data_IF_189782918081
#
_entry.id   IF_189782918081
#
_cell.length_a   1.000
_cell.length_b   1.000
_cell.length_c   1.000
_cell.angle_alpha   90.00
_cell.angle_beta   90.00
_cell.angle_gamma   90.00
#
_symmetry.space_group_name_H-M   'P 1'
#
loop_
_entity.id
_entity.type
_entity.pdbx_description
1 polymer ?
#
# COMPACT_ATOMS: atom_id res chain seq x y z
N UNK A 1 -15.11 5.47 5.56
CA UNK A 1 -15.10 4.16 5.05
C UNK A 1 -15.70 3.51 6.17
N UNK A 2 -16.15 2.50 5.90
CA UNK A 2 -16.99 1.23 7.21
C UNK A 2 -16.41 0.34 7.35
N UNK A 3 -15.78 -0.10 8.19
CA UNK A 3 -14.92 -1.37 8.59
C UNK A 3 -16.09 -2.40 9.11
N UNK A 4 -15.96 -3.69 8.16
CA UNK A 4 -17.19 -4.41 9.19
C UNK A 4 -16.20 -5.71 10.09
N UNK A 5 -16.78 -6.02 10.89
CA UNK A 5 -15.95 -7.27 11.64
C UNK A 5 -16.15 -8.23 11.03
N UNK A 6 -15.55 -9.08 11.19
CA UNK A 6 -15.46 -11.12 11.30
C UNK A 6 -16.82 -11.55 11.23
N UNK A 7 -17.59 -12.42 10.81
CA UNK A 7 -18.84 -13.23 10.76
C UNK A 7 -20.06 -12.15 11.53
N UNK A 8 -20.08 -11.10 11.47
CA UNK A 8 -21.53 -9.98 11.55
C UNK A 8 -21.61 -9.76 10.08
N UNK A 9 -22.86 -10.06 9.96
CA UNK A 9 -24.04 -9.68 8.89
C UNK A 9 -24.10 -8.13 8.50
N UNK A 10 -23.78 -7.67 7.55
CA UNK A 10 -24.06 -5.31 7.64
C UNK A 10 -25.41 -5.40 6.47
N UNK A 11 -26.02 -4.78 6.58
CA UNK A 11 -26.94 -4.24 5.76
C UNK A 11 -26.21 -2.68 4.91
N UNK A 12 -26.11 -2.25 3.55
CA UNK A 12 -26.14 -1.22 2.91
C UNK A 12 -27.44 -0.69 2.50
N UNK A 13 -27.78 0.50 2.87
CA UNK A 13 -29.05 0.78 1.86
C UNK A 13 -28.79 2.33 1.03
N UNK A 14 -28.84 2.03 -0.61
CA UNK A 14 -28.55 3.37 -1.00
C UNK A 14 -29.94 4.14 -1.11
N UNK A 15 -29.96 5.49 -0.62
CA UNK A 15 -31.02 6.02 -0.57
C UNK A 15 -31.83 6.95 -1.91
N UNK A 16 -30.88 7.12 -2.77
CA UNK A 16 -30.18 7.61 -3.97
C UNK A 16 -29.82 6.83 -4.97
N UNK A 17 -29.31 7.14 -6.35
CA UNK A 17 -28.36 6.18 -7.20
C UNK A 17 -26.92 6.78 -7.18
N UNK A 18 -26.06 5.26 -6.37
CA UNK A 18 -24.78 5.19 -5.42
C UNK A 18 -23.71 4.17 -6.12
N UNK A 19 -22.40 4.46 -6.16
CA UNK A 19 -21.43 2.93 -7.18
C UNK A 19 -21.29 2.88 -5.15
N UNK A 20 -20.81 1.76 -5.36
CA UNK A 20 -20.07 0.99 -3.94
C UNK A 20 -19.47 0.19 -4.20
N UNK A 21 -18.43 0.09 -3.61
CA UNK A 21 -17.03 -0.73 -3.53
C UNK A 21 -16.94 -1.52 -2.23
N UNK A 22 -17.37 -2.93 -2.36
CA UNK A 22 -16.82 -3.69 -1.23
C UNK A 22 -15.80 -4.69 -1.27
N UNK A 23 -14.71 -4.03 -0.33
CA UNK A 23 -13.59 -4.97 -0.27
C UNK A 23 -12.95 -6.02 1.09
N UNK A 24 -13.05 -7.23 0.81
CA UNK A 24 -12.81 -8.00 1.83
C UNK A 24 -12.34 -9.28 1.57
N UNK A 25 -12.07 -10.07 3.01
CA UNK A 25 -10.56 -11.06 2.57
C UNK A 25 -10.30 -11.96 3.81
N UNK A 26 -9.68 -13.37 3.39
CA UNK A 26 -8.91 -13.51 4.60
C UNK A 26 -7.84 -12.72 5.35
N UNK A 27 -7.82 -12.40 6.04
CA UNK A 27 -6.34 -11.84 7.05
C UNK A 27 -5.04 -12.52 6.28
N UNK A 28 -4.42 -12.00 5.51
CA UNK A 28 -2.58 -12.12 5.24
C UNK A 28 -2.16 -12.47 6.01
N UNK A 29 -2.75 -12.05 7.88
CA UNK A 29 -1.41 -11.84 8.81
C UNK A 29 -0.69 -10.39 8.37
N UNK A 30 0.19 -10.52 9.17
CA UNK A 30 1.38 -9.35 9.31
C UNK A 30 2.27 -9.04 7.87
N UNK A 31 2.09 -7.62 7.69
CA UNK A 31 2.22 -7.13 6.50
C UNK A 31 3.48 -6.28 7.09
N UNK A 32 4.70 -5.70 6.81
CA UNK A 32 6.00 -4.58 6.40
C UNK A 32 5.16 -3.78 5.26
N UNK A 33 4.81 -2.91 5.44
CA UNK A 33 4.44 -1.39 3.74
C UNK A 33 5.45 -0.26 4.34
N UNK A 34 6.36 -0.13 3.65
CA UNK A 34 6.88 1.08 3.23
C UNK A 34 7.31 1.79 2.17
N UNK A 35 6.62 2.65 1.98
CA UNK A 35 6.37 3.09 0.28
C UNK A 35 5.58 2.10 -0.52
N UNK A 36 6.40 1.57 -1.77
CA UNK A 36 5.83 1.05 -2.46
C UNK A 36 6.09 -0.74 -2.32
N UNK A 37 7.34 -0.78 -1.16
CA UNK A 37 7.66 -1.83 -0.95
C UNK A 37 6.18 -3.17 -0.09
N UNK A 38 6.03 -3.89 0.30
CA UNK A 38 5.28 -4.75 0.80
C UNK A 38 5.63 -6.34 1.45
N UNK A 39 5.92 -6.70 2.28
CA UNK A 39 6.39 -7.93 2.86
C UNK A 39 6.15 -8.65 3.92
N UNK A 40 6.26 -9.97 3.96
CA UNK A 40 6.03 -10.04 5.39
C UNK A 40 7.28 -10.31 6.64
N UNK A 41 8.66 -10.00 5.94
CA UNK A 41 9.95 -10.02 6.46
C UNK A 41 10.21 -8.39 6.36
N UNK A 42 10.91 -8.26 7.41
CA UNK A 42 11.71 -6.70 7.36
C UNK A 42 12.63 -6.66 7.06
N UNK A 43 13.53 -7.50 7.18
CA UNK A 43 14.76 -7.41 6.63
C UNK A 43 14.54 -7.24 4.53
N UNK A 44 13.89 -7.92 4.30
CA UNK A 44 13.38 -7.76 2.66
C UNK A 44 13.04 -6.64 2.69
N UNK A 45 12.43 -5.89 3.58
CA UNK A 45 11.49 -4.22 3.30
C UNK A 45 13.21 -3.42 3.30
N UNK A 46 14.24 -4.06 3.96
CA UNK A 46 15.62 -2.83 4.19
C UNK A 46 16.38 -3.03 2.71
N UNK A 47 16.49 -4.88 2.91
CA UNK A 47 17.09 -4.97 1.19
C UNK A 47 16.97 -4.08 0.12
N UNK A 48 15.20 -4.65 -0.38
CA UNK A 48 14.47 -3.74 -1.63
C UNK A 48 15.10 -2.25 -1.42
N UNK A 49 14.85 -1.69 -0.25
CA UNK A 49 15.08 -0.14 -0.25
C UNK A 49 16.72 -0.13 -0.40
N UNK A 50 17.72 -0.52 -0.17
CA UNK A 50 19.04 -0.58 -0.47
C UNK A 50 19.03 -0.87 -2.06
N UNK A 51 18.75 -1.84 -2.32
CA UNK A 51 18.79 -1.98 -4.18
C UNK A 51 17.87 -1.10 -5.06
N UNK A 52 16.68 -0.51 -4.48
CA UNK A 52 16.29 0.63 -5.06
C UNK A 52 17.49 2.15 -5.23
N UNK A 53 17.82 2.45 -4.21
CA UNK A 53 18.79 3.22 -3.74
C UNK A 53 20.18 2.88 -4.65
N UNK A 54 20.39 1.95 -4.31
CA UNK A 54 21.26 1.99 -5.94
C UNK A 54 21.06 1.09 -7.24
N UNK A 55 19.73 1.63 -7.61
CA UNK A 55 19.86 1.36 -8.85
C UNK A 55 19.97 -0.21 -9.44
N UNK A 56 20.01 -1.40 -8.54
CA UNK A 56 20.26 -2.90 -8.50
C UNK A 56 18.53 -3.25 -8.90
N UNK A 57 17.65 -2.94 -8.57
CA UNK A 57 16.23 -3.78 -9.19
C UNK A 57 15.96 -3.72 -10.72
N UNK A 58 15.68 -4.94 -10.83
CA UNK A 58 15.04 -4.88 -12.03
C UNK A 58 13.61 -4.12 -12.49
N UNK A 59 13.54 -3.16 -13.16
CA UNK A 59 12.32 -2.57 -13.58
C UNK A 59 11.65 -3.16 -14.86
N UNK A 60 10.46 -2.86 -14.16
CA UNK A 60 9.02 -3.70 -15.68
C UNK A 60 9.74 -3.25 -17.37
N UNK A 61 10.05 -3.74 -17.97
CA UNK A 61 10.13 -3.35 -19.41
C UNK A 61 9.59 -2.25 -20.22
N UNK A 62 10.58 -0.84 -20.44
CA UNK A 62 9.94 0.24 -20.81
C UNK A 62 10.22 1.21 -19.65
N UNK A 63 10.20 0.77 -18.02
CA UNK A 63 10.00 2.06 -17.24
C UNK A 63 11.38 2.15 -17.03
N UNK A 64 11.88 2.92 -17.73
CA UNK A 64 13.33 3.79 -17.45
C UNK A 64 13.84 5.05 -17.57
N UNK A 65 11.95 5.90 -18.13
CA UNK A 65 12.00 7.10 -18.22
C UNK A 65 12.21 8.13 -17.10
N UNK A 66 12.07 7.65 -15.82
CA UNK A 66 11.82 9.07 -14.60
C UNK A 66 12.17 7.53 -13.63
N UNK A 67 13.46 8.35 -12.51
CA UNK A 67 13.61 7.65 -10.93
C UNK A 67 12.95 8.37 -10.10
N UNK A 68 12.07 7.93 -8.91
CA UNK A 68 11.20 8.50 -8.07
C UNK A 68 12.08 7.51 -6.73
N UNK A 69 12.96 8.37 -6.21
CA UNK A 69 13.56 8.15 -4.81
C UNK A 69 13.05 8.07 -3.80
N UNK A 70 13.82 6.99 -2.99
CA UNK A 70 12.92 6.89 -1.70
C UNK A 70 13.34 8.33 -0.70
N UNK A 71 11.92 8.33 -0.23
CA UNK A 71 12.27 9.65 0.89
C UNK A 71 13.09 9.51 1.56
N UNK A 72 13.72 10.88 2.34
CA UNK A 72 14.79 10.93 3.22
C UNK A 72 13.69 11.19 4.54
N UNK A 73 14.25 10.12 5.74
CA UNK A 73 14.01 10.27 6.80
C UNK A 73 14.15 11.78 7.66
N UNK A 74 12.69 12.05 8.40
CA UNK A 74 11.53 11.53 8.87
C UNK A 74 10.48 12.01 7.83
N UNK A 75 9.91 11.42 7.40
CA UNK A 75 9.05 11.68 6.34
C UNK A 75 8.25 12.73 6.76
N UNK A 76 7.64 13.88 5.49
CA UNK A 76 6.86 14.55 5.61
C UNK A 76 5.22 14.30 5.79
N UNK A 77 4.82 14.77 7.04
CA UNK A 77 3.38 14.24 7.33
C UNK A 77 2.73 14.50 6.28
N UNK A 78 1.97 13.07 6.42
CA UNK A 78 1.01 12.98 5.28
C UNK A 78 -0.06 14.24 5.07
N UNK A 79 -0.37 14.68 3.82
CA UNK A 79 -1.15 15.69 3.61
C UNK A 79 -2.44 15.32 3.88
N UNK A 80 -3.20 16.01 4.79
CA UNK A 80 -4.51 15.55 5.35
C UNK A 80 -5.73 16.06 4.34
N UNK A 81 -5.90 14.86 3.75
CA UNK A 81 -6.41 15.15 2.57
C UNK A 81 -7.91 15.90 2.78
N UNK A 82 -8.18 16.79 1.38
CA UNK A 82 -9.40 17.93 1.95
C UNK A 82 -10.36 17.04 0.82
#
# INVERSE_FOLDING_TARGET
>A
MLIFQNGRSASVLARTRAVVMLLGGEPLGRRYIEWNFVSSRFERIEEAKADWRAGCMKLPDLDNGEFIPLPVDPLPPPNSMS
#
